data_IF_848475834153
#
_entry.id   IF_848475834153
#
_cell.length_a   1.000
_cell.length_b   1.000
_cell.length_c   1.000
_cell.angle_alpha   90.00
_cell.angle_beta   90.00
_cell.angle_gamma   90.00
#
_symmetry.space_group_name_H-M   'P 1'
#
loop_
_entity.id
_entity.type
_entity.pdbx_description
1 polymer ?
#
# COMPACT_ATOMS: atom_id res chain seq x y z
N UNK A 1 73.38 51.85 -3.32
CA UNK A 1 72.12 51.45 -2.65
C UNK A 1 71.04 51.85 -2.64
N UNK A 2 70.36 53.08 -2.65
CA UNK A 2 69.42 53.31 -3.09
C UNK A 2 68.64 52.87 -4.48
N UNK A 3 69.18 52.62 -5.35
CA UNK A 3 68.37 52.02 -6.94
C UNK A 3 68.21 50.60 -6.47
N UNK A 4 68.97 49.64 -5.67
CA UNK A 4 68.50 48.25 -5.94
C UNK A 4 67.72 47.92 -5.24
N UNK A 5 67.03 48.83 -4.00
CA UNK A 5 65.94 48.89 -2.94
C UNK A 5 64.57 49.52 -3.95
N UNK A 6 64.70 50.04 -5.10
CA UNK A 6 63.71 50.22 -5.43
C UNK A 6 63.20 49.25 -6.66
N UNK A 7 64.15 48.13 -6.55
CA UNK A 7 63.98 46.86 -7.91
C UNK A 7 63.40 45.88 -6.76
N UNK A 8 63.94 45.13 -5.88
CA UNK A 8 63.72 44.49 -4.93
C UNK A 8 62.93 44.40 -4.31
N UNK A 9 62.51 45.71 -3.95
CA UNK A 9 61.09 45.71 -3.03
C UNK A 9 59.74 45.50 -3.99
N UNK A 10 60.04 45.86 -5.08
CA UNK A 10 58.65 45.41 -6.46
C UNK A 10 58.79 44.06 -6.36
N UNK A 11 59.84 43.43 -6.84
CA UNK A 11 60.03 42.28 -7.20
C UNK A 11 59.35 40.87 -5.82
N UNK A 12 60.07 41.55 -4.74
CA UNK A 12 59.76 40.71 -3.32
C UNK A 12 57.99 41.03 -3.38
N UNK A 13 57.26 41.65 -3.42
CA UNK A 13 56.27 42.01 -3.87
C UNK A 13 55.40 41.34 -4.56
N UNK A 14 55.90 41.18 -5.81
CA UNK A 14 55.35 40.25 -6.81
C UNK A 14 55.44 38.98 -6.93
N UNK A 15 56.60 38.13 -6.05
CA UNK A 15 56.81 36.99 -5.91
C UNK A 15 56.22 36.43 -4.47
N UNK A 16 56.23 37.35 -3.73
CA UNK A 16 54.51 36.88 -2.52
C UNK A 16 53.26 36.95 -2.89
N UNK A 17 52.88 37.71 -3.65
CA UNK A 17 51.68 37.76 -3.92
C UNK A 17 51.44 36.40 -5.21
N UNK A 18 52.69 36.17 -6.15
CA UNK A 18 52.20 34.64 -7.15
C UNK A 18 52.29 33.56 -6.34
N UNK A 19 53.38 33.87 -5.34
CA UNK A 19 52.88 32.59 -3.95
C UNK A 19 51.42 31.93 -3.44
N UNK A 20 50.73 33.40 -2.82
CA UNK A 20 49.24 33.72 -2.12
C UNK A 20 48.18 33.49 -3.63
N UNK A 21 48.63 33.97 -4.87
CA UNK A 21 47.52 33.60 -5.67
C UNK A 21 47.36 32.14 -5.76
N UNK A 22 48.83 31.36 -5.67
CA UNK A 22 49.23 30.01 -5.90
C UNK A 22 48.75 28.77 -5.10
N UNK A 23 48.36 29.52 -3.84
CA UNK A 23 48.16 28.83 -2.59
C UNK A 23 46.30 28.83 -3.16
N UNK A 24 46.16 30.02 -3.10
CA UNK A 24 44.50 30.21 -3.08
C UNK A 24 43.94 29.65 -4.28
N UNK A 25 44.60 29.65 -5.91
CA UNK A 25 44.23 28.16 -6.74
C UNK A 25 44.33 26.85 -6.21
N UNK A 26 44.83 26.42 -5.72
CA UNK A 26 45.44 24.69 -5.28
C UNK A 26 44.11 24.86 -3.98
N UNK A 27 44.47 25.54 -2.96
CA UNK A 27 43.02 25.35 -2.33
C UNK A 27 41.69 25.53 -2.66
N UNK A 28 41.31 26.01 -3.36
CA UNK A 28 39.93 26.08 -4.24
C UNK A 28 40.04 25.06 -5.14
N UNK A 29 40.82 24.49 -5.77
CA UNK A 29 40.87 23.00 -6.50
C UNK A 29 40.72 22.03 -5.12
N UNK A 30 41.10 21.83 -4.68
CA UNK A 30 40.92 20.81 -3.12
C UNK A 30 39.83 20.91 -2.83
N UNK A 31 39.11 22.21 -2.27
CA UNK A 31 37.97 22.61 -1.70
C UNK A 31 36.61 22.42 -3.12
N UNK A 32 36.82 22.44 -3.85
CA UNK A 32 35.56 22.10 -5.05
C UNK A 32 35.92 20.66 -5.74
N UNK A 33 36.90 20.46 -5.65
CA UNK A 33 36.72 19.25 -6.50
C UNK A 33 36.06 17.62 -5.79
N UNK A 34 34.70 17.24 -6.73
CA UNK A 34 34.14 15.67 -5.98
C UNK A 34 32.97 17.10 -6.16
N UNK A 35 32.67 18.20 -5.81
CA UNK A 35 31.13 19.00 -5.63
C UNK A 35 30.54 19.32 -6.85
N UNK A 36 29.04 19.37 -6.24
CA UNK A 36 27.99 19.77 -7.21
C UNK A 36 28.65 21.35 -7.84
N UNK A 37 28.51 21.34 -8.96
CA UNK A 37 28.24 22.80 -9.31
C UNK A 37 27.44 23.82 -9.27
N UNK A 38 28.18 25.00 -9.65
CA UNK A 38 27.54 26.30 -8.76
C UNK A 38 26.02 26.50 -9.94
N UNK A 39 25.27 27.13 -8.81
CA UNK A 39 23.88 27.16 -9.44
C UNK A 39 23.26 25.57 -9.84
N UNK A 40 23.42 24.72 -9.66
CA UNK A 40 22.82 23.40 -9.61
C UNK A 40 21.36 23.86 -8.61
N UNK A 41 20.62 23.69 -9.19
CA UNK A 41 19.28 23.77 -8.61
C UNK A 41 17.91 22.49 -8.95
N UNK A 42 17.68 21.95 -7.36
CA UNK A 42 16.89 20.78 -7.86
C UNK A 42 15.68 20.88 -6.88
N UNK A 43 14.38 21.07 -7.60
CA UNK A 43 12.77 21.04 -7.53
C UNK A 43 13.15 22.56 -6.39
N UNK A 44 14.01 23.66 -6.56
CA UNK A 44 13.76 24.91 -6.38
C UNK A 44 14.87 24.94 -4.83
N UNK A 45 15.36 23.26 -4.38
CA UNK A 45 16.86 23.77 -3.75
C UNK A 45 17.68 23.65 -4.04
N UNK A 46 18.54 25.26 -3.86
CA UNK A 46 20.00 25.32 -4.01
C UNK A 46 20.72 24.25 -3.45
N UNK A 47 21.51 23.41 -4.26
CA UNK A 47 22.64 22.28 -4.08
C UNK A 47 24.04 22.97 -4.67
N UNK A 48 24.17 23.85 -5.32
CA UNK A 48 25.55 24.11 -5.69
C UNK A 48 26.65 24.40 -4.38
N UNK A 49 27.77 23.85 -5.15
CA UNK A 49 29.03 23.77 -4.04
C UNK A 49 28.79 22.63 -2.27
N UNK A 50 28.04 21.76 -2.63
CA UNK A 50 27.75 20.95 -1.85
C UNK A 50 27.99 19.26 -1.96
N UNK A 51 28.67 18.34 -1.45
CA UNK A 51 28.76 17.05 -1.62
C UNK A 51 27.69 16.56 -2.18
N UNK A 52 27.42 15.32 -2.60
CA UNK A 52 26.57 14.65 -2.97
C UNK A 52 25.93 13.94 -1.88
N UNK A 53 26.80 13.95 -0.42
CA UNK A 53 25.91 13.44 0.87
C UNK A 53 25.07 14.75 1.64
N UNK A 54 26.08 15.77 1.26
CA UNK A 54 25.11 16.86 1.79
C UNK A 54 23.67 18.15 0.81
N UNK A 55 23.84 17.42 -0.23
CA UNK A 55 22.96 17.33 -1.30
C UNK A 55 21.62 16.51 -1.08
N UNK A 56 21.82 15.36 -0.54
CA UNK A 56 21.04 14.50 -0.03
C UNK A 56 19.99 14.81 1.00
N UNK A 57 21.24 15.27 1.81
CA UNK A 57 20.93 15.30 3.67
C UNK A 57 19.23 16.77 3.41
N UNK A 58 20.34 17.95 2.84
CA UNK A 58 19.13 18.81 2.56
C UNK A 58 18.13 18.81 1.79
N UNK A 59 18.11 17.83 0.67
CA UNK A 59 17.07 17.24 -0.38
C UNK A 59 15.55 16.86 0.78
N UNK A 60 16.25 15.87 1.39
CA UNK A 60 15.61 14.75 2.21
C UNK A 60 14.89 15.55 3.62
N UNK A 61 15.17 16.60 4.04
CA UNK A 61 14.52 17.84 4.61
C UNK A 61 13.70 18.56 4.28
N UNK A 62 13.79 18.86 3.01
CA UNK A 62 12.43 19.45 2.29
C UNK A 62 11.50 18.45 1.88
N UNK A 63 12.02 17.29 1.61
CA UNK A 63 10.87 16.27 1.29
C UNK A 63 10.44 15.84 2.29
N UNK A 64 10.55 15.58 3.66
CA UNK A 64 9.71 15.48 4.84
C UNK A 64 9.27 16.39 5.04
N UNK A 65 9.17 17.39 5.26
CA UNK A 65 8.20 18.83 5.87
C UNK A 65 7.25 18.70 4.18
N UNK A 66 7.44 18.80 3.30
CA UNK A 66 6.47 18.47 1.89
C UNK A 66 6.02 17.57 2.41
N UNK A 67 5.91 15.90 2.75
CA UNK A 67 5.01 14.91 2.47
C UNK A 67 4.45 14.99 3.57
N UNK A 68 4.87 15.34 4.89
CA UNK A 68 3.83 15.65 6.16
C UNK A 68 3.24 17.18 5.68
N UNK A 69 2.99 17.68 4.95
CA UNK A 69 1.83 18.99 4.69
C UNK A 69 0.33 18.06 4.20
N UNK A 70 -0.92 19.27 4.74
CA UNK A 70 -1.85 19.01 4.59
C UNK A 70 -2.22 19.16 3.51
N UNK A 71 -2.99 18.04 2.64
CA UNK A 71 -3.40 18.13 0.99
C UNK A 71 -5.15 18.60 1.48
N UNK A 72 -5.74 18.82 0.61
CA UNK A 72 -7.36 19.14 0.50
C UNK A 72 -7.37 18.24 -0.90
N UNK A 73 -8.23 17.36 -0.40
CA UNK A 73 -8.97 16.35 -1.26
C UNK A 73 -10.16 16.83 -1.20
N UNK A 74 -10.93 16.76 -3.01
CA UNK A 74 -12.66 17.21 -3.46
C UNK A 74 -12.73 16.29 -4.16
N UNK A 75 -13.53 15.21 -4.05
CA UNK A 75 -14.28 14.66 -4.57
C UNK A 75 -15.52 15.28 -5.20
N UNK A 76 -16.60 16.12 -6.06
CA UNK A 76 -17.86 16.39 -6.08
C UNK A 76 -17.80 17.52 -4.97
N UNK A 77 -18.79 17.23 -4.60
CA UNK A 77 -18.80 18.86 -3.30
C UNK A 77 -18.17 18.05 -1.99
N UNK A 78 -17.81 16.47 -1.40
CA UNK A 78 -16.96 16.12 -0.85
C UNK A 78 -15.58 16.45 -0.85
N UNK A 79 -15.56 17.03 0.39
CA UNK A 79 -14.14 17.65 1.05
C UNK A 79 -13.14 16.78 2.19
N UNK A 80 -11.90 15.93 1.91
CA UNK A 80 -11.47 15.64 3.06
C UNK A 80 -9.83 16.03 3.39
N UNK A 81 -8.98 15.60 3.95
CA UNK A 81 -7.95 15.67 4.10
C UNK A 81 -6.91 14.80 4.02
N UNK A 82 -5.62 14.98 3.56
CA UNK A 82 -4.77 13.79 3.60
C UNK A 82 -3.33 14.40 3.72
N UNK A 83 -2.49 13.83 3.28
CA UNK A 83 -1.09 14.22 3.21
C UNK A 83 -0.34 13.38 1.65
N UNK A 84 0.96 14.48 1.67
CA UNK A 84 1.49 13.91 0.35
C UNK A 84 2.09 12.38 0.65
N UNK A 85 2.11 11.84 2.01
CA UNK A 85 2.83 10.68 2.34
C UNK A 85 1.66 9.14 2.24
N UNK A 86 0.50 9.84 2.59
CA UNK A 86 -0.22 9.31 2.98
C UNK A 86 -0.78 8.66 1.21
N UNK A 87 -0.82 9.67 0.01
CA UNK A 87 -1.23 9.40 -1.20
C UNK A 87 -0.21 8.55 -1.53
N UNK A 88 0.83 8.36 -1.09
CA UNK A 88 1.74 7.31 -1.78
C UNK A 88 2.77 8.01 -2.37
N UNK A 89 3.09 9.25 -2.15
CA UNK A 89 4.41 9.88 -2.84
C UNK A 89 5.93 9.60 -2.17
N UNK A 90 6.56 8.86 -3.27
CA UNK A 90 8.40 8.67 -2.98
C UNK A 90 9.32 9.53 -3.90
N UNK A 91 10.05 9.84 -3.37
CA UNK A 91 11.04 10.52 -3.76
C UNK A 91 12.62 9.70 -4.31
N UNK A 92 13.11 9.92 -5.27
CA UNK A 92 14.35 9.18 -5.74
C UNK A 92 15.49 10.15 -5.49
N UNK A 93 15.99 10.92 -4.91
CA UNK A 93 16.45 11.61 -4.04
C UNK A 93 18.13 11.00 -4.53
N UNK A 94 18.21 9.69 -4.16
CA UNK A 94 19.65 9.41 -4.83
C UNK A 94 19.73 9.39 -5.80
N UNK A 95 18.79 8.86 -6.89
CA UNK A 95 19.17 8.56 -8.56
C UNK A 95 19.22 10.14 -8.65
N UNK A 96 17.99 10.99 -8.75
CA UNK A 96 18.54 12.14 -8.60
C UNK A 96 19.74 13.05 -8.81
N UNK A 97 20.49 13.10 -7.81
CA UNK A 97 21.33 12.95 -7.64
C UNK A 97 22.83 12.34 -8.22
N UNK A 98 22.67 11.23 -8.45
CA UNK A 98 23.57 10.64 -9.18
C UNK A 98 24.12 10.87 -10.72
N UNK A 99 22.48 11.35 -11.16
CA UNK A 99 22.58 11.86 -12.49
C UNK A 99 23.15 13.61 -12.54
N UNK A 100 23.76 14.08 -11.19
CA UNK A 100 24.41 15.30 -11.82
C UNK A 100 26.42 15.34 -11.67
N UNK A 101 26.58 15.64 -12.93
CA UNK A 101 28.10 15.87 -12.94
C UNK A 101 28.67 16.74 -12.03
N UNK A 102 29.54 15.94 -11.44
CA UNK A 102 30.28 16.44 -10.09
C UNK A 102 31.54 17.24 -10.90
N UNK A 103 32.20 18.80 -10.12
CA UNK A 103 33.24 18.96 -10.49
C UNK A 103 34.50 18.31 -10.95
N UNK A 104 35.38 18.47 -11.98
CA UNK A 104 36.21 17.26 -12.17
C UNK A 104 37.42 18.46 -12.67
N UNK A 105 38.60 18.09 -11.34
CA UNK A 105 39.80 18.77 -11.69
C UNK A 105 41.12 18.39 -12.25
N UNK A 106 41.00 17.27 -12.58
CA UNK A 106 41.96 16.26 -13.01
C UNK A 106 43.57 16.55 -13.96
N UNK A 107 42.84 17.60 -14.66
CA UNK A 107 43.62 18.32 -16.31
C UNK A 107 44.08 19.74 -15.97
N UNK A 108 43.38 20.35 -15.36
CA UNK A 108 43.32 21.74 -15.04
C UNK A 108 44.05 22.08 -13.97
N UNK A 109 45.02 23.22 -14.17
CA UNK A 109 45.31 24.26 -13.15
C UNK A 109 44.40 25.09 -12.44
N UNK A 110 42.94 25.38 -12.97
CA UNK A 110 42.38 26.27 -12.68
C UNK A 110 40.75 25.04 -12.60
N UNK A 111 40.52 25.36 -10.86
CA UNK A 111 39.31 24.21 -11.32
C UNK A 111 38.07 24.40 -12.76
N UNK A 112 37.32 23.58 -13.00
CA UNK A 112 36.92 23.42 -14.16
C UNK A 112 35.58 24.28 -13.78
N UNK A 113 35.27 25.56 -13.35
CA UNK A 113 34.08 26.18 -13.27
C UNK A 113 33.16 26.24 -14.61
N UNK A 114 33.87 25.77 -15.80
CA UNK A 114 32.57 25.53 -17.07
C UNK A 114 31.91 24.67 -16.65
N UNK A 115 32.01 24.12 -15.87
CA UNK A 115 30.43 22.85 -15.36
C UNK A 115 29.40 23.71 -15.20
N UNK A 116 28.41 24.19 -15.71
CA UNK A 116 27.37 25.05 -15.72
C UNK A 116 26.24 24.19 -14.33
N UNK A 117 26.06 24.72 -13.76
CA UNK A 117 24.71 24.49 -12.97
C UNK A 117 23.66 23.85 -13.55
N UNK A 118 22.99 23.08 -12.85
CA UNK A 118 22.01 22.27 -13.85
C UNK A 118 20.75 22.60 -12.70
N UNK A 119 19.31 22.90 -13.67
CA UNK A 119 18.32 23.11 -13.26
C UNK A 119 17.43 21.77 -13.21
N UNK A 120 17.04 21.18 -12.32
CA UNK A 120 16.15 19.70 -12.89
C UNK A 120 15.07 19.66 -11.34
N UNK A 121 14.17 18.62 -11.61
CA UNK A 121 13.05 18.57 -10.82
C UNK A 121 13.38 17.04 -9.93
N UNK A 122 13.14 16.69 -8.53
CA UNK A 122 13.28 15.52 -8.33
C UNK A 122 12.41 14.20 -8.92
N UNK A 123 12.82 13.17 -9.07
CA UNK A 123 12.72 11.78 -9.71
C UNK A 123 11.31 11.67 -8.82
N UNK A 124 9.94 11.51 -8.77
CA UNK A 124 9.15 11.18 -8.21
C UNK A 124 8.31 9.87 -8.76
N UNK A 125 7.78 8.93 -7.40
CA UNK A 125 6.82 8.13 -7.67
C UNK A 125 5.62 8.00 -7.03
N UNK A 126 4.31 7.34 -7.49
CA UNK A 126 3.44 7.32 -6.55
C UNK A 126 2.90 6.21 -6.40
N UNK A 127 2.85 5.45 -5.32
CA UNK A 127 2.03 3.96 -4.94
C UNK A 127 0.81 4.05 -4.92
N UNK A 128 0.53 3.59 -6.15
CA UNK A 128 -1.06 3.34 -6.63
C UNK A 128 -1.78 2.87 -5.62
N UNK A 129 -1.45 1.37 -5.28
CA UNK A 129 -2.14 1.15 -3.66
C UNK A 129 -2.39 2.35 -2.92
N UNK A 130 -1.14 2.59 -2.08
CA UNK A 130 -1.69 3.43 -1.60
C UNK A 130 -2.62 4.76 -1.80
N UNK A 131 -2.31 5.11 -3.00
CA UNK A 131 -3.04 6.11 -3.64
C UNK A 131 -4.77 5.71 -3.15
N UNK A 132 -5.05 4.59 -3.51
CA UNK A 132 -6.41 3.89 -4.09
C UNK A 132 -7.07 3.51 -2.83
N UNK A 133 -6.41 2.99 -1.38
CA UNK A 133 -6.49 2.78 -0.44
C UNK A 133 -6.83 4.33 0.23
N UNK A 134 -5.96 5.06 0.46
CA UNK A 134 -6.10 6.58 1.48
C UNK A 134 -7.53 7.11 0.38
N UNK A 135 -7.61 7.30 -0.44
CA UNK A 135 -8.53 8.08 -1.42
C UNK A 135 -9.90 6.74 -0.70
N UNK A 136 -9.95 5.80 -0.25
CA UNK A 136 -11.26 5.07 -0.21
C UNK A 136 -11.61 5.12 1.74
N UNK A 137 -10.19 5.32 2.24
CA UNK A 137 -10.46 5.52 3.76
C UNK A 137 -11.06 7.52 3.88
N UNK A 138 -10.79 8.13 2.91
CA UNK A 138 -11.13 9.65 3.01
C UNK A 138 -12.42 10.10 2.30
N UNK A 139 -12.83 9.23 1.32
CA UNK A 139 -13.87 9.66 0.03
C UNK A 139 -14.55 8.63 0.12
N UNK A 140 -14.13 7.39 0.23
CA UNK A 140 -15.43 6.18 0.28
C UNK A 140 -15.17 6.26 -1.23
N UNK A 141 -14.56 6.23 -1.74
CA UNK A 141 -14.12 6.02 -3.72
C UNK A 141 -14.99 4.51 -3.88
N UNK A 142 -15.08 3.55 -3.39
CA UNK A 142 -15.06 1.84 -3.63
C UNK A 142 -16.67 2.53 -3.77
N UNK A 143 -17.26 2.92 -2.73
CA UNK A 143 -18.95 3.02 -2.96
C UNK A 143 -19.63 3.19 -4.67
N UNK A 144 -18.63 3.91 -5.24
CA UNK A 144 -18.92 4.38 -6.85
C UNK A 144 -18.36 3.55 -7.39
N UNK A 145 -17.99 2.28 -7.19
CA UNK A 145 -17.15 1.72 -8.42
C UNK A 145 -17.92 0.93 -8.84
N UNK A 146 -18.20 0.44 -10.52
CA UNK A 146 -19.35 -0.42 -11.20
C UNK A 146 -18.89 -2.11 -9.79
N UNK A 147 -20.07 -2.30 -10.10
CA UNK A 147 -20.33 -4.21 -9.59
C UNK A 147 -20.51 -5.23 -10.52
N UNK A 148 -19.70 -5.93 -10.50
CA UNK A 148 -19.86 -7.09 -11.88
C UNK A 148 -20.85 -7.87 -11.02
N UNK A 149 -21.51 -8.44 -12.62
CA UNK A 149 -22.59 -9.60 -12.08
C UNK A 149 -22.37 -10.73 -11.46
N UNK A 150 -23.01 -11.04 -10.35
CA UNK A 150 -22.69 -12.39 -9.86
C UNK A 150 -24.08 -13.34 -10.03
N UNK A 151 -24.13 -14.80 -9.58
CA UNK A 151 -24.42 -16.02 -9.50
C UNK A 151 -25.28 -14.99 -7.91
N UNK A 152 -26.74 -15.50 -7.92
CA UNK A 152 -27.84 -15.24 -6.83
C UNK A 152 -28.63 -16.46 -7.46
N UNK A 153 -29.18 -16.69 -5.67
CA UNK A 153 -30.76 -17.42 -5.70
C UNK A 153 -31.66 -17.23 -6.01
N UNK A 154 -32.75 -16.56 -6.34
CA UNK A 154 -33.95 -16.29 -6.23
C UNK A 154 -35.03 -16.48 -5.20
N UNK A 155 -36.01 -16.33 -5.06
CA UNK A 155 -36.89 -17.00 -3.97
C UNK A 155 -37.21 -17.95 -4.41
N UNK A 156 -37.46 -18.78 -5.60
CA UNK A 156 -37.90 -20.03 -5.67
C UNK A 156 -36.63 -21.33 -5.99
N UNK A 157 -35.65 -20.46 -5.52
CA UNK A 157 -34.40 -22.01 -5.16
C UNK A 157 -34.10 -21.96 -6.73
N UNK A 158 -33.93 -21.15 -7.40
CA UNK A 158 -33.22 -21.37 -8.75
C UNK A 158 -32.02 -20.47 -8.80
N UNK A 159 -31.03 -21.26 -9.44
CA UNK A 159 -29.44 -20.61 -9.63
C UNK A 159 -29.74 -19.44 -10.89
N UNK A 160 -29.82 -17.99 -10.43
CA UNK A 160 -29.95 -16.91 -11.62
C UNK A 160 -28.78 -15.98 -11.19
N UNK A 161 -28.49 -15.01 -12.43
CA UNK A 161 -27.24 -14.06 -12.21
C UNK A 161 -27.95 -12.90 -12.22
N UNK A 162 -27.79 -12.04 -11.28
CA UNK A 162 -28.11 -10.58 -10.69
C UNK A 162 -26.72 -9.56 -11.55
N UNK A 163 -28.07 -9.01 -12.75
CA UNK A 163 -26.97 -7.89 -13.44
C UNK A 163 -25.67 -7.16 -12.31
N UNK A 164 -24.70 -6.82 -13.09
CA UNK A 164 -24.08 -5.88 -12.80
C UNK A 164 -24.51 -4.14 -12.97
N UNK A 165 -24.13 -3.53 -12.26
CA UNK A 165 -24.31 -1.93 -11.69
C UNK A 165 -23.38 -1.49 -12.47
N UNK A 166 -23.55 -0.68 -13.42
CA UNK A 166 -22.67 0.61 -14.06
C UNK A 166 -21.97 1.90 -12.70
N UNK A 167 -21.08 2.28 -12.60
CA UNK A 167 -20.96 2.83 -11.22
C UNK A 167 -19.70 3.70 -12.06
N UNK A 168 -18.64 3.87 -11.33
CA UNK A 168 -17.31 5.48 -11.29
C UNK A 168 -16.47 5.04 -11.21
N UNK A 169 -15.29 4.97 -12.16
CA UNK A 169 -13.77 5.22 -11.60
C UNK A 169 -13.46 6.37 -11.38
N UNK A 170 -11.92 6.33 -10.58
CA UNK A 170 -11.00 7.42 -10.47
C UNK A 170 -10.64 7.54 -11.88
N UNK A 171 -10.05 8.73 -12.14
CA UNK A 171 -9.09 9.05 -13.75
C UNK A 171 -8.16 9.41 -12.51
N UNK A 172 -7.07 8.03 -12.42
CA UNK A 172 -6.16 7.88 -11.93
C UNK A 172 -4.53 8.71 -12.53
N UNK A 173 -5.13 8.45 -13.69
CA UNK A 173 -3.60 9.25 -14.76
C UNK A 173 -3.48 11.01 -14.42
N UNK A 174 -4.50 11.00 -14.47
CA UNK A 174 -4.68 12.54 -14.36
C UNK A 174 -3.99 12.98 -12.90
N UNK A 175 -5.03 12.48 -11.91
CA UNK A 175 -4.70 12.85 -10.32
C UNK A 175 -2.88 12.56 -10.22
N UNK A 176 -2.63 11.34 -10.66
CA UNK A 176 -0.87 11.09 -10.54
C UNK A 176 0.18 12.50 -11.15
N UNK A 177 -0.83 12.98 -12.13
CA UNK A 177 0.45 13.59 -12.83
C UNK A 177 0.13 14.78 -11.78
N UNK A 178 -0.54 15.23 -11.41
CA UNK A 178 -1.11 16.96 -10.29
C UNK A 178 -0.38 16.37 -8.86
N UNK A 179 -0.70 14.93 -8.61
CA UNK A 179 0.44 15.21 -7.96
C UNK A 179 1.84 14.84 -8.17
N UNK A 180 2.68 14.62 -8.92
CA UNK A 180 4.16 14.16 -9.55
C UNK A 180 4.11 15.82 -9.90
N UNK A 181 3.24 16.68 -10.10
CA UNK A 181 3.51 18.22 -10.53
C UNK A 181 3.84 19.16 -9.16
N UNK A 182 3.03 18.77 -8.34
CA UNK A 182 3.05 19.52 -7.01
C UNK A 182 4.41 18.76 -6.34
N UNK A 183 4.81 17.96 -6.41
CA UNK A 183 6.00 16.82 -5.81
C UNK A 183 6.91 17.48 -6.12
N UNK A 184 7.32 17.81 -7.84
CA UNK A 184 8.62 17.95 -7.99
C UNK A 184 8.79 19.51 -8.05
N UNK A 185 7.48 20.66 -7.41
CA UNK A 185 7.79 21.62 -6.92
C UNK A 185 7.83 22.07 -5.49
N UNK A 186 8.07 20.88 -4.91
CA UNK A 186 7.77 20.68 -3.51
C UNK A 186 6.77 21.60 -2.62
N UNK A 187 5.71 21.73 -3.21
CA UNK A 187 4.50 22.92 -3.30
C UNK A 187 3.54 21.89 -3.03
N UNK A 188 2.46 21.79 -1.78
CA UNK A 188 1.75 20.90 -2.01
C UNK A 188 0.29 21.84 -2.43
N UNK A 189 -0.59 21.50 -3.70
CA UNK A 189 -1.83 21.95 -4.14
C UNK A 189 -2.63 20.96 -3.41
N UNK A 190 -4.43 21.42 -3.75
CA UNK A 190 -5.38 20.70 -3.77
C UNK A 190 -5.62 19.88 -5.11
N UNK A 191 -6.45 18.82 -4.67
CA UNK A 191 -6.31 17.46 -5.56
C UNK A 191 -8.01 17.81 -5.75
N UNK A 192 -8.36 17.66 -6.86
CA UNK A 192 -9.52 17.31 -7.63
C UNK A 192 -9.61 15.76 -8.19
N UNK A 193 -9.85 14.94 -7.49
CA UNK A 193 -10.34 13.92 -7.51
C UNK A 193 -11.46 13.60 -8.46
N UNK A 194 -11.21 13.62 -9.86
CA UNK A 194 -12.27 12.80 -10.89
C UNK A 194 -12.55 11.61 -11.24
N UNK A 195 -14.00 11.40 -11.33
CA UNK A 195 -14.48 10.20 -11.49
C UNK A 195 -14.93 9.87 -13.13
N UNK A 196 -15.34 8.96 -13.79
CA UNK A 196 -15.59 8.98 -14.89
C UNK A 196 -16.52 7.40 -15.15
N UNK A 197 -17.72 7.69 -15.54
CA UNK A 197 -18.77 6.32 -15.82
C UNK A 197 -17.72 5.49 -16.69
N UNK A 198 -18.10 4.00 -15.61
CA UNK A 198 -17.82 2.61 -15.89
C UNK A 198 -18.43 1.23 -16.13
N UNK A 199 -18.46 0.59 -16.99
CA UNK A 199 -19.52 -0.64 -17.09
C UNK A 199 -18.86 -1.23 -16.22
N UNK A 200 -19.54 -2.33 -15.52
CA UNK A 200 -19.05 -3.78 -14.95
C UNK A 200 -18.24 -4.47 -15.50
N UNK A 201 -17.06 -4.96 -15.04
CA UNK A 201 -16.62 -5.52 -15.51
C UNK A 201 -16.76 -6.67 -16.06
N UNK A 202 -17.18 -7.18 -15.30
CA UNK A 202 -18.24 -8.57 -16.10
C UNK A 202 -19.87 -8.56 -16.44
N UNK A 203 -20.46 -8.42 -17.22
CA UNK A 203 -21.57 -8.50 -17.23
C UNK A 203 -22.55 -9.95 -17.03
N UNK A 204 -23.80 -9.60 -17.52
CA UNK A 204 -24.39 -11.09 -16.85
C UNK A 204 -24.11 -12.52 -18.21
N UNK A 205 -24.06 -11.67 -19.31
CA UNK A 205 -23.48 -12.78 -20.71
C UNK A 205 -22.08 -13.72 -19.88
N UNK A 206 -21.08 -12.50 -19.73
CA UNK A 206 -20.35 -13.21 -19.10
C UNK A 206 -20.05 -14.18 -17.69
N UNK A 207 -21.15 -13.84 -16.69
CA UNK A 207 -21.38 -14.72 -15.97
C UNK A 207 -22.07 -16.12 -16.29
N UNK A 208 -23.12 -15.92 -17.16
CA UNK A 208 -23.82 -17.41 -17.62
C UNK A 208 -23.20 -18.39 -18.07
N UNK A 209 -22.04 -17.79 -19.10
CA UNK A 209 -20.93 -18.22 -19.80
C UNK A 209 -20.22 -19.34 -18.36
N UNK A 210 -20.13 -18.85 -17.13
CA UNK A 210 -19.42 -19.80 -16.07
C UNK A 210 -20.52 -20.37 -15.77
N UNK A 211 -21.58 -20.95 -15.98
CA UNK A 211 -22.93 -21.05 -15.44
C UNK A 211 -22.49 -22.70 -15.34
N UNK A 212 -22.02 -23.61 -16.48
CA UNK A 212 -21.74 -25.01 -15.86
C UNK A 212 -20.90 -25.67 -15.55
N UNK A 213 -19.97 -24.43 -14.76
CA UNK A 213 -18.38 -24.89 -13.99
C UNK A 213 -19.04 -24.82 -12.74
N UNK A 214 -19.68 -23.65 -12.36
CA UNK A 214 -20.86 -23.07 -11.31
C UNK A 214 -21.10 -24.47 -10.84
N UNK A 215 -22.07 -25.13 -11.55
CA UNK A 215 -23.34 -26.02 -11.59
C UNK A 215 -22.07 -27.36 -11.15
N UNK A 216 -21.34 -27.43 -11.20
CA UNK A 216 -19.83 -28.51 -11.49
C UNK A 216 -19.71 -28.33 -10.33
N UNK A 217 -18.58 -26.96 -9.46
CA UNK A 217 -18.68 -26.48 -8.38
C UNK A 217 -19.89 -27.07 -7.28
N UNK A 218 -21.44 -26.66 -7.28
CA UNK A 218 -22.02 -26.78 -6.47
C UNK A 218 -22.24 -28.72 -6.37
N UNK A 219 -21.83 -29.01 -7.46
CA UNK A 219 -22.53 -30.45 -7.34
C UNK A 219 -21.43 -31.09 -6.52
N UNK A 220 -20.47 -30.42 -5.62
CA UNK A 220 -19.41 -31.44 -4.83
C UNK A 220 -19.94 -31.35 -3.62
N UNK A 221 -19.68 -32.58 -3.35
CA UNK A 221 -20.48 -33.05 -1.35
C UNK A 221 -19.55 -31.86 -0.39
N UNK A 222 -19.76 -31.58 0.67
CA UNK A 222 -19.08 -31.04 1.44
C UNK A 222 -19.57 -32.08 2.72
N UNK A 223 -18.49 -32.82 2.89
CA UNK A 223 -18.23 -34.00 4.18
C UNK A 223 -17.98 -33.54 5.37
N UNK A 224 -18.31 -33.66 6.50
CA UNK A 224 -18.39 -33.04 7.83
C UNK A 224 -17.99 -34.11 8.51
N UNK A 225 -16.56 -34.63 9.00
CA UNK A 225 -15.98 -35.35 9.53
C UNK A 225 -16.22 -35.55 11.29
N UNK A 226 -16.79 -36.71 11.66
CA UNK A 226 -16.14 -36.51 13.07
C UNK A 226 -14.67 -37.74 13.40
N UNK A 227 -13.66 -37.08 13.84
CA UNK A 227 -12.46 -37.51 14.28
C UNK A 227 -12.95 -38.60 15.09
N UNK A 228 -13.45 -38.55 16.41
CA UNK A 228 -13.73 -39.81 17.07
C UNK A 228 -14.71 -40.65 16.94
N UNK A 229 -15.47 -40.31 16.45
CA UNK A 229 -16.80 -41.80 16.57
C UNK A 229 -17.11 -41.91 14.82
N UNK A 230 -16.20 -41.60 13.66
CA UNK A 230 -15.64 -41.51 12.24
C UNK A 230 -17.54 -41.04 11.55
N UNK A 231 -18.84 -40.65 12.32
CA UNK A 231 -19.77 -40.60 11.83
C UNK A 231 -19.67 -39.40 10.51
N UNK A 232 -20.00 -39.25 9.83
CA UNK A 232 -19.99 -38.15 7.92
C UNK A 232 -21.36 -37.50 8.23
N UNK A 233 -21.33 -36.51 7.77
CA UNK A 233 -22.51 -35.26 7.49
C UNK A 233 -22.18 -35.04 6.28
N UNK A 234 -23.29 -35.31 5.29
CA UNK A 234 -23.03 -34.72 3.80
C UNK A 234 -24.09 -33.47 3.66
N UNK A 235 -23.16 -32.24 3.28
CA UNK A 235 -24.22 -31.18 2.82
C UNK A 235 -24.08 -31.18 1.36
N UNK A 236 -25.18 -31.24 0.53
CA UNK A 236 -24.76 -31.09 -1.20
C UNK A 236 -25.40 -29.51 -1.44
N UNK A 237 -24.45 -29.23 -1.74
CA UNK A 237 -24.90 -27.42 -1.99
C UNK A 237 -25.71 -27.21 -2.98
N UNK A 238 -25.97 -28.05 -4.10
CA UNK A 238 -26.78 -27.69 -5.33
C UNK A 238 -28.16 -28.54 -4.73
N UNK A 239 -28.44 -29.35 -3.93
CA UNK A 239 -29.97 -29.35 -2.77
C UNK A 239 -30.25 -28.63 -1.94
N UNK A 240 -29.75 -27.86 -1.45
CA UNK A 240 -29.43 -27.07 -0.51
C UNK A 240 -29.27 -25.27 -1.54
N UNK A 241 -29.75 -24.61 -2.08
CA UNK A 241 -28.85 -23.90 -2.95
C UNK A 241 -29.30 -22.28 -2.52
N UNK A 242 -30.33 -22.47 -1.25
CA UNK A 242 -31.18 -21.44 -0.17
C UNK A 242 -29.73 -21.12 0.11
N UNK A 243 -28.58 -22.22 0.97
CA UNK A 243 -27.79 -22.20 1.98
C UNK A 243 -26.71 -21.60 1.28
N UNK A 244 -26.44 -21.01 0.00
CA UNK A 244 -25.34 -20.90 -1.09
C UNK A 244 -25.50 -19.47 -0.74
N UNK A 245 -24.06 -18.66 -0.81
CA UNK A 245 -23.79 -17.41 -1.10
C UNK A 245 -22.23 -17.29 -1.88
N UNK A 246 -22.87 -16.11 -2.99
CA UNK A 246 -21.98 -15.92 -4.29
C UNK A 246 -20.83 -14.93 -3.86
N UNK A 247 -19.39 -14.49 -3.64
CA UNK A 247 -18.93 -13.45 -3.76
C UNK A 247 -18.22 -13.44 -4.43
N UNK A 248 -17.88 -11.93 -4.92
CA UNK A 248 -16.45 -11.72 -5.39
C UNK A 248 -14.93 -12.04 -4.67
N UNK A 249 -14.46 -12.28 -4.68
CA UNK A 249 -13.03 -12.03 -3.91
C UNK A 249 -11.46 -12.71 -5.05
N UNK A 250 -10.98 -11.48 -5.17
CA UNK A 250 -9.95 -11.64 -6.18
C UNK A 250 -10.10 -11.66 -7.67
N UNK A 251 -11.24 -11.30 -8.20
CA UNK A 251 -11.65 -11.39 -9.42
C UNK A 251 -11.63 -12.96 -9.89
N UNK A 252 -12.58 -13.52 -8.59
CA UNK A 252 -13.38 -15.42 -9.29
C UNK A 252 -14.35 -14.96 -8.24
N UNK A 253 -15.51 -15.71 -8.84
CA UNK A 253 -16.94 -15.80 -7.28
C UNK A 253 -16.43 -17.38 -6.92
N UNK A 254 -16.24 -17.08 -5.85
CA UNK A 254 -15.96 -18.17 -4.33
C UNK A 254 -17.41 -18.33 -4.18
N UNK A 255 -18.19 -19.34 -3.75
CA UNK A 255 -18.89 -19.95 -3.15
C UNK A 255 -18.98 -20.53 -1.60
N UNK A 256 -19.66 -20.10 -1.36
CA UNK A 256 -19.03 -20.24 0.80
C UNK A 256 -21.02 -20.55 1.09
N UNK A 257 -21.40 -21.19 2.11
CA UNK A 257 -22.58 -21.29 2.98
C UNK A 257 -22.55 -20.40 3.93
N UNK A 258 -23.85 -20.16 3.73
CA UNK A 258 -24.30 -19.26 4.73
C UNK A 258 -24.14 -19.83 6.29
N UNK A 259 -23.49 -18.72 6.93
CA UNK A 259 -23.30 -19.11 8.53
C UNK A 259 -24.55 -18.99 9.53
N UNK A 260 -25.39 -18.95 8.92
CA UNK A 260 -26.84 -19.10 9.77
C UNK A 260 -27.03 -20.65 9.54
N UNK A 261 -27.13 -21.00 8.05
CA UNK A 261 -27.84 -22.22 7.55
C UNK A 261 -26.42 -23.21 8.14
N UNK A 262 -25.45 -23.36 8.07
CA UNK A 262 -24.27 -23.88 8.42
C UNK A 262 -24.79 -24.22 10.33
N UNK A 263 -25.00 -23.24 10.81
CA UNK A 263 -25.21 -23.41 12.46
C UNK A 263 -26.38 -23.92 12.51
N UNK A 264 -27.44 -23.80 11.91
CA UNK A 264 -28.89 -24.56 11.97
C UNK A 264 -28.61 -25.90 11.71
N UNK A 265 -28.10 -26.54 10.88
CA UNK A 265 -28.13 -27.87 10.34
C UNK A 265 -26.74 -28.18 11.52
N UNK A 266 -25.63 -27.73 11.86
CA UNK A 266 -24.86 -28.29 13.19
C UNK A 266 -25.62 -28.61 14.12
N UNK A 267 -26.89 -27.86 14.48
CA UNK A 267 -27.92 -27.48 15.63
C UNK A 267 -28.65 -28.94 15.89
N UNK A 268 -28.91 -28.62 14.38
CA UNK A 268 -30.43 -29.72 14.32
C UNK A 268 -29.72 -31.21 13.96
N UNK A 269 -28.72 -31.32 13.05
CA UNK A 269 -28.79 -32.72 12.92
C UNK A 269 -27.28 -33.07 13.56
N UNK A 270 -25.74 -32.43 13.69
CA UNK A 270 -25.14 -32.58 13.89
C UNK A 270 -25.23 -32.80 15.19
N UNK A 271 -25.25 -31.86 16.37
CA UNK A 271 -25.52 -31.80 17.74
C UNK A 271 -25.93 -33.04 18.64
N UNK A 272 -26.96 -32.94 17.72
CA UNK A 272 -27.80 -34.68 18.36
C UNK A 272 -27.09 -35.57 18.87
N UNK A 273 -25.98 -35.80 17.79
CA UNK A 273 -25.12 -37.07 17.77
C UNK A 273 -23.45 -36.87 18.46
N UNK A 274 -23.50 -35.20 18.47
CA UNK A 274 -21.94 -35.37 19.17
C UNK A 274 -21.85 -34.32 20.49
N UNK A 275 -22.90 -33.59 20.88
CA UNK A 275 -23.15 -33.20 21.92
C UNK A 275 -23.48 -33.50 22.92
N UNK A 276 -22.32 -34.68 23.72
CA UNK A 276 -22.72 -34.99 25.06
C UNK A 276 -22.65 -34.43 26.38
N UNK A 277 -22.96 -34.35 26.90
CA UNK A 277 -23.25 -33.73 28.40
C UNK A 277 -22.19 -34.80 29.36
N UNK A 278 -21.59 -33.77 30.27
CA UNK A 278 -20.69 -34.38 31.01
C UNK A 278 -21.84 -35.21 31.88
N UNK A 279 -21.87 -36.20 32.17
CA UNK A 279 -22.40 -37.12 33.17
C UNK A 279 -21.89 -37.04 34.61
N UNK A 280 -22.47 -36.51 35.48
CA UNK A 280 -21.98 -35.97 36.72
C UNK A 280 -21.56 -37.19 38.19
N UNK A 281 -20.76 -37.58 38.84
CA UNK A 281 -20.72 -38.68 39.69
C UNK A 281 -21.24 -37.75 40.91
N UNK A 282 -22.07 -38.46 41.29
CA UNK A 282 -22.88 -38.17 42.60
C UNK A 282 -21.68 -39.26 44.01
N UNK A 283 -21.51 -38.59 45.01
CA UNK A 283 -20.58 -38.73 46.12
C UNK A 283 -21.30 -38.13 47.33
N UNK A 284 -21.65 -39.37 47.94
CA UNK A 284 -22.62 -39.16 49.42
C UNK A 284 -21.85 -40.37 50.36
N UNK A 285 -22.42 -39.97 51.91
CA UNK A 285 -21.73 -40.62 52.64
C UNK A 285 -23.12 -41.49 52.93
N UNK A 286 -23.06 -42.79 53.18
CA UNK A 286 -23.46 -43.88 53.71
C UNK A 286 -24.47 -43.13 55.40
N UNK A 287 -25.10 -43.59 55.81
CA UNK A 287 -25.16 -43.72 57.58
C UNK A 287 -23.77 -44.19 58.36
N UNK A 288 -23.39 -45.10 57.52
CA UNK A 288 -22.38 -45.95 58.33
C UNK A 288 -20.56 -45.36 58.01
N UNK A 289 -20.70 -43.76 57.20
CA UNK A 289 -19.96 -42.86 57.23
C UNK A 289 -18.94 -43.27 55.57
N UNK A 290 -19.40 -44.46 55.23
CA UNK A 290 -18.25 -45.19 53.97
C UNK A 290 -18.95 -44.06 52.76
N UNK A 291 -18.05 -43.47 52.05
CA UNK A 291 -18.52 -42.78 51.09
C UNK A 291 -18.75 -43.76 49.69
N UNK A 292 -19.68 -43.73 49.13
CA UNK A 292 -20.32 -43.97 47.78
C UNK A 292 -20.63 -43.32 46.56
N UNK A 293 -19.99 -43.84 45.98
CA UNK A 293 -19.22 -43.22 44.35
C UNK A 293 -20.96 -43.74 43.22
N UNK A 294 -21.75 -42.80 42.89
CA UNK A 294 -22.66 -43.21 42.23
C UNK A 294 -22.88 -42.53 40.73
N UNK A 295 -22.59 -43.16 39.70
CA UNK A 295 -22.15 -42.92 38.45
C UNK A 295 -20.88 -42.83 37.93
N UNK A 296 -21.04 -42.65 36.65
CA UNK A 296 -19.56 -43.11 36.19
C UNK A 296 -19.45 -42.06 35.19
N UNK A 297 -18.29 -40.67 35.42
CA UNK A 297 -18.10 -39.33 34.86
C UNK A 297 -17.71 -39.25 33.25
N UNK A 298 -18.69 -38.92 32.90
CA UNK A 298 -17.96 -39.01 31.77
C UNK A 298 -17.63 -37.45 31.15
N UNK A 299 -16.93 -37.21 30.15
CA UNK A 299 -16.47 -36.18 29.36
C UNK A 299 -16.93 -35.70 28.93
N UNK A 300 -18.27 -34.78 28.57
CA UNK A 300 -19.10 -33.90 27.52
C UNK A 300 -18.00 -33.86 26.31
N UNK A 301 -18.65 -33.55 25.61
CA UNK A 301 -18.22 -33.14 24.03
C UNK A 301 -19.19 -32.28 23.04
N UNK A 302 -18.32 -31.19 22.83
CA UNK A 302 -19.20 -29.99 22.37
C UNK A 302 -18.81 -29.15 21.13
N UNK A 303 -19.18 -29.10 20.26
CA UNK A 303 -18.53 -28.85 18.51
C UNK A 303 -17.87 -27.48 18.79
N UNK A 304 -16.91 -27.11 18.28
CA UNK A 304 -16.31 -26.26 17.87
C UNK A 304 -16.40 -25.24 16.83
N UNK A 305 -17.70 -24.27 16.72
CA UNK A 305 -18.26 -23.90 16.09
C UNK A 305 -17.41 -22.63 15.18
N UNK A 306 -16.39 -22.67 16.03
CA UNK A 306 -15.56 -21.11 15.61
C UNK A 306 -14.40 -21.70 14.61
N UNK A 307 -13.93 -22.95 14.48
CA UNK A 307 -13.33 -23.67 13.70
C UNK A 307 -13.77 -24.40 12.53
N UNK A 308 -14.79 -24.30 12.08
CA UNK A 308 -15.54 -24.21 11.06
C UNK A 308 -15.96 -23.50 9.84
#
# INVERSE_FOLDING_TARGET
MKILKKIILPVFIGVISGIFFSIAILGSRIYLEGKIPRGTIISGVNIGFLTKEEAIKELLKKEEVFLKKDVNLFLKEEKSVSTMMDLGVEFLTKETIDEIKLIESKNSIFPNFSTKGVVKDLIVKVDLKKLIENLDEKLKIKKFYPKSAIFEVDAKNNLTVKDGESGYVVKEERLIKEIIASAKKLEPTNLNVEISPAPPEKNKEDIEKERPEMIKKLSNVITLKDPIYRDNWYIKPLKRIDWVLFEWKNGKIVVTIKKEKLNEFLDTEVSKWLDLKADDVNIHTNEKGEVLIEGVGKDGVKIQRDAL
#
